data_IF_213128950768
#
_entry.id   IF_213128950768
#
_cell.length_a   1.000
_cell.length_b   1.000
_cell.length_c   1.000
_cell.angle_alpha   90.00
_cell.angle_beta   90.00
_cell.angle_gamma   90.00
#
_symmetry.space_group_name_H-M   'P 1'
#
loop_
_entity.id
_entity.type
_entity.pdbx_description
1 polymer ?
#
# COMPACT_ATOMS: atom_id res chain seq x y z
N UNK A 1 -25.78 -8.07 62.04
CA UNK A 1 -26.35 -8.13 60.07
C UNK A 1 -25.56 -7.63 59.66
N UNK A 2 -23.79 -7.72 59.47
CA UNK A 2 -23.08 -7.20 58.91
C UNK A 2 -22.67 -7.64 57.24
N UNK A 3 -23.03 -6.95 56.32
CA UNK A 3 -22.41 -7.07 55.11
C UNK A 3 -21.20 -6.62 55.13
N UNK A 4 -20.57 -7.81 54.87
CA UNK A 4 -19.01 -7.21 54.29
C UNK A 4 -18.55 -6.97 53.50
N UNK A 5 -18.66 -5.59 53.31
CA UNK A 5 -18.56 -4.42 52.58
C UNK A 5 -17.07 -4.34 52.24
N UNK A 6 -16.09 -5.80 52.77
CA UNK A 6 -14.38 -6.15 52.25
C UNK A 6 -14.21 -6.19 50.60
N UNK A 7 -15.33 -6.91 50.24
CA UNK A 7 -15.05 -7.97 48.96
C UNK A 7 -15.27 -6.70 47.71
N UNK A 8 -15.99 -5.69 47.66
CA UNK A 8 -16.09 -4.58 46.69
C UNK A 8 -14.83 -3.95 46.61
N UNK A 9 -14.16 -3.51 47.69
CA UNK A 9 -13.32 -2.62 47.75
C UNK A 9 -11.98 -3.58 47.27
N UNK A 10 -11.71 -4.77 47.50
CA UNK A 10 -10.73 -5.26 47.03
C UNK A 10 -10.75 -5.63 45.76
N UNK A 11 -11.88 -6.22 44.91
CA UNK A 11 -12.36 -6.43 43.93
C UNK A 11 -11.81 -4.95 42.89
N UNK A 12 -12.04 -3.51 43.65
CA UNK A 12 -11.88 -2.57 43.01
C UNK A 12 -10.32 -2.06 42.90
N UNK A 13 -9.85 -2.59 43.89
CA UNK A 13 -8.35 -2.23 43.83
C UNK A 13 -7.43 -3.03 42.51
N UNK A 14 -8.08 -4.31 43.06
CA UNK A 14 -7.36 -5.44 41.41
C UNK A 14 -7.75 -4.59 40.44
N UNK A 15 -8.94 -4.08 40.09
CA UNK A 15 -9.26 -3.67 38.59
C UNK A 15 -8.59 -2.27 38.56
N UNK A 16 -8.40 -1.77 39.32
CA UNK A 16 -7.51 -0.63 39.38
C UNK A 16 -5.90 -0.79 39.47
N UNK A 17 -5.62 -1.63 39.57
CA UNK A 17 -4.43 -2.24 39.43
C UNK A 17 -3.73 -2.56 38.11
N UNK A 18 -5.23 -3.53 37.59
CA UNK A 18 -4.86 -3.79 36.32
C UNK A 18 -5.46 -2.92 35.86
N UNK A 19 -5.79 -1.70 35.13
CA UNK A 19 -5.85 -0.88 34.51
C UNK A 19 -4.66 -0.17 34.45
N UNK A 20 -3.92 0.12 35.61
CA UNK A 20 -2.67 0.77 36.22
C UNK A 20 -1.33 0.40 34.97
N UNK A 21 -1.58 -1.66 35.51
CA UNK A 21 -0.46 -2.08 34.80
C UNK A 21 -0.78 -2.41 33.33
N UNK A 22 -2.09 -2.54 32.54
CA UNK A 22 -1.97 -1.97 31.45
C UNK A 22 -1.73 -0.71 30.87
N UNK A 23 -2.08 0.47 31.25
CA UNK A 23 -1.61 1.44 31.04
C UNK A 23 -0.07 1.71 30.85
N UNK A 24 0.33 1.13 32.18
CA UNK A 24 2.07 1.32 31.99
C UNK A 24 2.57 0.51 30.48
N UNK A 25 1.79 -1.14 30.98
CA UNK A 25 2.28 -1.92 29.51
C UNK A 25 2.23 -1.09 28.35
N UNK A 26 1.44 -0.75 27.61
CA UNK A 26 0.92 0.12 26.74
C UNK A 26 1.97 1.33 26.55
N UNK A 27 2.32 2.09 27.81
CA UNK A 27 3.23 3.40 27.40
C UNK A 27 4.77 2.50 27.00
N UNK A 28 4.94 1.40 27.82
CA UNK A 28 6.41 0.88 27.56
C UNK A 28 6.48 0.17 26.39
N UNK A 29 5.23 -0.46 25.44
CA UNK A 29 4.94 -1.12 24.15
C UNK A 29 5.16 -0.11 22.89
N UNK A 30 4.63 1.07 23.19
CA UNK A 30 4.74 2.20 22.60
C UNK A 30 5.47 1.96 21.13
N UNK A 31 5.33 1.96 20.31
CA UNK A 31 6.85 2.05 18.91
C UNK A 31 7.04 3.05 19.29
N UNK A 32 8.80 3.19 18.88
CA UNK A 32 9.71 4.90 19.18
C UNK A 32 10.44 4.93 17.78
N UNK A 33 10.49 3.80 17.01
CA UNK A 33 11.54 3.46 15.88
C UNK A 33 10.71 3.38 14.49
N UNK A 34 10.63 4.40 13.76
CA UNK A 34 10.43 4.00 12.60
C UNK A 34 11.21 3.29 11.49
N UNK A 35 11.10 1.64 10.86
CA UNK A 35 11.92 1.32 10.09
C UNK A 35 12.71 2.06 8.62
N UNK A 36 12.05 2.86 8.54
CA UNK A 36 12.27 4.15 7.16
C UNK A 36 12.93 5.22 8.02
N UNK A 37 13.74 5.47 9.22
CA UNK A 37 14.60 6.21 9.85
C UNK A 37 15.93 6.45 8.93
N UNK A 38 16.29 5.52 8.03
CA UNK A 38 17.77 5.82 7.40
C UNK A 38 17.42 6.03 5.75
N UNK A 39 16.55 5.32 5.42
CA UNK A 39 16.56 4.70 3.87
C UNK A 39 15.94 5.71 3.39
N UNK A 40 16.52 6.82 2.35
CA UNK A 40 16.25 7.77 1.49
C UNK A 40 15.60 7.32 -0.01
N UNK A 41 14.80 6.50 0.00
CA UNK A 41 13.42 6.24 -1.07
C UNK A 41 13.58 7.21 -2.14
N UNK A 42 13.56 7.45 -2.96
CA UNK A 42 13.36 8.55 -4.23
C UNK A 42 12.62 7.97 -5.57
N UNK A 43 11.45 7.68 -5.34
CA UNK A 43 10.69 6.85 -6.68
C UNK A 43 10.91 7.76 -7.97
N UNK A 44 11.29 9.26 -8.04
CA UNK A 44 11.64 9.68 -9.00
C UNK A 44 12.72 8.81 -9.93
N UNK A 45 13.86 8.51 -8.87
CA UNK A 45 15.19 8.01 -9.88
C UNK A 45 14.79 6.46 -9.87
N UNK A 46 14.58 5.81 -9.00
CA UNK A 46 14.44 4.83 -8.97
C UNK A 46 13.28 3.65 -10.23
N UNK A 47 12.10 4.63 -10.63
CA UNK A 47 10.99 3.92 -11.18
C UNK A 47 12.16 4.61 -12.69
N UNK A 48 12.30 4.19 -13.83
CA UNK A 48 12.77 4.02 -15.05
C UNK A 48 11.67 4.75 -16.03
N UNK A 49 11.97 6.18 -16.48
CA UNK A 49 10.91 6.60 -17.77
C UNK A 49 11.05 5.83 -18.72
N UNK A 50 11.99 5.00 -18.96
CA UNK A 50 11.76 4.08 -20.21
C UNK A 50 12.49 2.93 -19.88
N UNK A 51 12.06 1.43 -20.20
CA UNK A 51 12.34 0.38 -20.25
C UNK A 51 11.21 -0.65 -21.42
N UNK A 52 12.59 -1.73 -21.81
CA UNK A 52 12.00 -2.45 -23.21
C UNK A 52 11.49 -1.63 -23.88
N UNK A 53 10.63 -2.19 -24.11
CA UNK A 53 9.04 -1.25 -24.86
C UNK A 53 8.37 -0.49 -24.40
N UNK A 54 8.53 -0.31 -23.47
CA UNK A 54 7.54 1.18 -22.86
C UNK A 54 8.29 2.52 -22.26
N UNK A 55 7.36 3.56 -22.44
CA UNK A 55 8.31 4.84 -22.26
C UNK A 55 6.83 5.83 -21.77
N UNK A 56 7.20 6.97 -21.10
CA UNK A 56 6.49 7.91 -20.66
C UNK A 56 5.15 8.58 -21.46
N UNK A 57 4.44 8.10 -21.08
CA UNK A 57 3.72 8.96 -22.58
C UNK A 57 3.34 10.16 -22.04
N UNK A 58 4.05 11.29 -22.93
CA UNK A 58 4.41 12.33 -22.94
C UNK A 58 3.21 13.18 -23.43
N UNK A 59 1.70 12.91 -24.68
CA UNK A 59 1.17 13.18 -25.17
C UNK A 59 -0.49 13.25 -24.29
N UNK A 60 -0.22 12.71 -22.76
CA UNK A 60 -1.15 12.86 -21.74
C UNK A 60 -0.97 14.26 -21.05
N UNK A 61 -1.48 15.28 -20.81
CA UNK A 61 -1.76 16.06 -19.99
C UNK A 61 -1.73 15.82 -18.33
N UNK A 62 -0.55 16.15 -17.54
CA UNK A 62 -0.58 15.09 -16.36
C UNK A 62 -1.66 15.82 -15.33
N UNK A 63 -2.15 14.83 -14.86
CA UNK A 63 -3.85 15.30 -14.00
C UNK A 63 -3.79 15.99 -13.37
N UNK A 64 -4.59 17.20 -13.33
CA UNK A 64 -4.54 18.67 -12.15
C UNK A 64 -5.15 18.04 -11.14
N UNK A 65 -4.08 17.45 -10.09
CA UNK A 65 -4.89 17.63 -8.60
C UNK A 65 -4.56 18.82 -7.83
N UNK A 66 -6.42 18.90 -7.53
CA UNK A 66 -6.40 20.37 -6.72
C UNK A 66 -5.70 20.55 -5.56
N UNK A 67 -4.88 21.40 -5.41
CA UNK A 67 -3.88 21.94 -4.27
C UNK A 67 -3.97 21.12 -3.13
N UNK A 68 -5.30 21.44 -2.66
CA UNK A 68 -6.04 20.98 -1.75
C UNK A 68 -6.11 19.49 -1.53
N UNK A 69 -6.30 18.86 -2.63
CA UNK A 69 -5.83 17.50 -2.25
C UNK A 69 -4.60 16.91 -2.36
N UNK A 70 -3.53 17.59 -2.49
CA UNK A 70 -2.22 17.50 -2.72
C UNK A 70 -1.32 17.58 -1.21
N UNK A 71 -2.16 18.54 -0.89
CA UNK A 71 -1.84 19.32 0.36
C UNK A 71 -2.67 17.48 1.47
N UNK A 72 -3.38 16.95 1.40
CA UNK A 72 -3.58 15.41 2.40
C UNK A 72 -3.21 14.86 2.09
N UNK A 73 -2.83 14.66 0.18
CA UNK A 73 -1.90 13.32 0.00
C UNK A 73 -0.75 13.42 1.06
N UNK A 74 0.22 14.43 1.08
CA UNK A 74 1.22 14.82 1.59
C UNK A 74 1.34 15.09 3.08
N UNK A 75 0.40 14.88 3.40
CA UNK A 75 0.19 14.73 4.99
C UNK A 75 0.34 13.26 5.19
N UNK A 76 0.14 12.38 4.22
CA UNK A 76 -0.45 10.87 4.36
C UNK A 76 1.29 10.09 3.61
N UNK A 77 1.43 10.72 2.90
CA UNK A 77 2.37 10.20 2.39
C UNK A 77 3.60 10.67 1.99
N UNK A 78 5.23 10.68 2.28
CA UNK A 78 6.01 11.00 2.01
C UNK A 78 6.45 11.30 0.80
N UNK A 79 6.26 10.38 0.14
CA UNK A 79 6.15 10.27 -1.69
C UNK A 79 5.26 9.39 -2.41
N UNK A 80 4.68 10.36 -3.72
CA UNK A 80 4.34 10.07 -4.50
C UNK A 80 4.70 9.76 -6.15
N UNK A 81 4.66 8.89 -7.10
CA UNK A 81 4.67 8.96 -7.97
C UNK A 81 3.53 8.41 -9.10
N UNK A 82 3.49 9.02 -10.19
CA UNK A 82 2.06 9.18 -11.23
C UNK A 82 2.43 9.19 -12.06
N UNK A 83 2.82 8.41 -13.43
CA UNK A 83 2.93 8.46 -14.30
C UNK A 83 2.05 7.34 -15.42
N UNK A 84 1.98 7.38 -17.02
CA UNK A 84 1.34 6.61 -17.56
C UNK A 84 2.50 6.36 -18.83
N UNK A 85 2.32 5.13 -19.04
CA UNK A 85 3.39 4.47 -19.88
C UNK A 85 2.67 4.34 -21.39
N UNK A 86 3.22 4.33 -22.12
CA UNK A 86 2.65 3.45 -23.59
C UNK A 86 3.48 2.69 -24.15
N UNK A 87 3.15 1.55 -24.93
CA UNK A 87 3.88 0.49 -25.10
C UNK A 87 3.85 0.63 -27.01
N UNK A 88 5.02 0.09 -27.40
CA UNK A 88 4.85 0.14 -29.10
C UNK A 88 3.80 -0.04 -29.99
N UNK A 89 2.72 -0.66 -29.01
CA UNK A 89 1.49 -1.33 -29.79
C UNK A 89 0.57 -0.11 -29.18
N UNK A 90 0.70 0.99 -28.51
CA UNK A 90 -0.14 1.94 -28.06
C UNK A 90 -0.99 1.50 -26.92
N UNK A 91 -0.22 0.22 -26.27
CA UNK A 91 -0.96 0.06 -25.13
C UNK A 91 -0.55 0.79 -24.28
N UNK A 92 -1.46 1.02 -22.89
CA UNK A 92 -1.53 2.16 -22.08
C UNK A 92 -1.56 1.60 -20.93
N UNK A 93 -0.56 2.01 -19.82
CA UNK A 93 -0.40 1.41 -18.38
C UNK A 93 -0.23 2.50 -17.33
N UNK A 94 -1.31 2.85 -16.57
CA UNK A 94 -1.16 4.20 -15.60
C UNK A 94 -0.48 3.63 -14.58
N UNK A 95 0.58 3.93 -14.13
CA UNK A 95 1.25 3.58 -12.35
C UNK A 95 1.37 4.63 -12.11
N UNK A 96 0.72 3.92 -10.47
CA UNK A 96 0.79 4.95 -9.00
C UNK A 96 1.28 4.09 -8.47
N UNK A 97 2.51 5.13 -7.23
CA UNK A 97 3.11 4.42 -6.56
C UNK A 97 3.10 5.37 -5.53
N UNK A 98 2.79 5.12 -4.02
CA UNK A 98 2.61 5.78 -2.86
C UNK A 98 3.25 5.21 -1.57
N UNK A 99 4.45 6.05 -1.27
CA UNK A 99 5.89 5.75 -0.02
C UNK A 99 5.24 6.34 1.16
N UNK A 100 4.65 5.47 2.29
CA UNK A 100 4.76 6.57 3.92
C UNK A 100 5.69 5.97 4.79
N UNK A 101 6.56 6.76 4.87
CA UNK A 101 7.95 6.01 5.98
C UNK A 101 7.31 5.85 6.92
N UNK A 102 5.93 5.69 7.38
CA UNK A 102 5.40 5.64 8.81
C UNK A 102 3.72 5.40 8.17
N UNK A 103 3.58 4.00 8.80
CA UNK A 103 2.52 3.19 9.00
C UNK A 103 1.94 3.46 10.48
N UNK A 104 2.56 4.29 11.53
CA UNK A 104 1.09 4.89 12.16
C UNK A 104 -0.06 4.97 12.42
N UNK A 105 -1.11 4.80 12.83
CA UNK A 105 -2.30 5.01 13.25
C UNK A 105 -3.05 5.66 11.80
N UNK A 106 -2.80 7.15 11.78
CA UNK A 106 -3.15 7.90 10.88
C UNK A 106 -2.93 7.95 9.90
N UNK A 107 -1.46 7.26 9.26
CA UNK A 107 -0.68 7.51 8.19
C UNK A 107 -0.61 6.58 7.06
N UNK A 108 -1.82 5.33 7.56
CA UNK A 108 -1.83 4.22 7.16
C UNK A 108 -2.30 4.61 5.47
N UNK A 109 -1.18 3.34 4.44
CA UNK A 109 -1.59 3.44 3.11
C UNK A 109 -2.51 3.25 2.81
N UNK A 110 -3.57 4.15 1.99
CA UNK A 110 -4.79 3.85 1.71
C UNK A 110 -5.39 2.91 0.42
N UNK A 111 -6.55 1.95 0.64
CA UNK A 111 -6.64 1.01 -0.57
C UNK A 111 -7.51 1.24 -1.43
N UNK A 112 -6.77 1.13 -3.05
CA UNK A 112 -7.74 1.87 -3.95
C UNK A 112 -8.94 1.63 -4.07
N UNK A 113 -9.59 0.40 -3.21
CA UNK A 113 -11.01 0.49 -3.10
C UNK A 113 -11.61 1.40 -2.16
N UNK A 114 -11.13 2.04 -1.52
CA UNK A 114 -11.85 3.32 -0.72
C UNK A 114 -11.85 4.36 -1.10
N UNK A 115 -10.33 4.92 -1.72
CA UNK A 115 -9.92 6.14 -2.86
C UNK A 115 -11.32 5.97 -3.66
N UNK A 116 -11.00 5.28 -4.38
CA UNK A 116 -12.24 4.91 -5.81
C UNK A 116 -13.88 5.44 -5.32
N UNK A 117 -13.53 4.83 -4.54
CA UNK A 117 -15.67 4.48 -3.81
C UNK A 117 -15.60 6.15 -3.64
N UNK A 118 -14.89 6.51 -2.64
CA UNK A 118 -14.73 8.37 -1.89
C UNK A 118 -14.81 8.99 -3.48
N UNK A 119 -14.37 8.83 -4.49
CA UNK A 119 -14.40 9.53 -5.94
C UNK A 119 -15.60 9.17 -6.48
N UNK A 120 -16.27 8.69 -6.17
CA UNK A 120 -17.86 7.84 -7.30
C UNK A 120 -17.35 7.01 -7.52
N UNK A 121 -16.64 6.08 -7.47
CA UNK A 121 -16.50 5.17 -8.76
C UNK A 121 -17.19 3.64 -7.83
N UNK A 122 -18.05 3.14 -8.72
CA UNK A 122 -18.28 1.84 -8.33
C UNK A 122 -17.11 0.49 -8.85
N UNK A 123 -17.52 -0.06 -7.27
CA UNK A 123 -15.69 -1.01 -7.61
C UNK A 123 -16.93 -2.34 -7.76
N UNK A 124 -15.91 -3.33 -8.57
CA UNK A 124 -16.66 -4.74 -8.70
C UNK A 124 -15.90 -5.66 -8.17
N UNK A 125 -16.03 -6.60 -8.28
CA UNK A 125 -15.10 -8.35 -7.58
C UNK A 125 -13.92 -7.77 -7.02
N UNK A 126 -13.60 -8.11 -6.38
CA UNK A 126 -12.06 -7.67 -5.73
C UNK A 126 -11.53 -9.20 -5.32
N UNK A 127 -10.65 -9.19 -6.30
CA UNK A 127 -10.15 -11.21 -6.13
C UNK A 127 -8.72 -10.95 -5.60
N UNK A 128 -8.59 -11.30 -4.40
CA UNK A 128 -6.76 -12.25 -4.43
C UNK A 128 -6.26 -12.76 -5.37
N UNK A 129 -5.17 -12.42 -5.87
CA UNK A 129 -4.84 -13.53 -6.94
C UNK A 129 -3.00 -12.95 -7.41
N UNK A 130 -2.36 -13.66 -8.32
CA UNK A 130 -1.19 -13.44 -8.43
C UNK A 130 -0.59 -13.21 -9.76
N UNK A 131 0.66 -12.50 -9.88
CA UNK A 131 1.27 -12.27 -10.98
C UNK A 131 2.49 -12.65 -11.18
N UNK A 132 2.67 -13.41 -12.38
CA UNK A 132 4.05 -14.26 -12.25
C UNK A 132 4.64 -13.10 -13.24
N UNK A 133 6.03 -12.75 -12.58
CA UNK A 133 7.24 -11.95 -13.28
C UNK A 133 8.44 -12.73 -13.53
N UNK A 134 9.21 -11.78 -13.90
CA UNK A 134 10.71 -12.04 -13.99
C UNK A 134 11.32 -12.11 -12.51
N UNK A 135 10.95 -11.51 -11.56
CA UNK A 135 11.73 -11.24 -10.43
C UNK A 135 10.58 -12.34 -9.58
N UNK A 136 9.49 -13.38 -9.81
CA UNK A 136 9.09 -13.84 -9.17
C UNK A 136 7.77 -13.65 -9.07
N UNK A 137 6.94 -14.68 -8.48
CA UNK A 137 5.66 -14.63 -8.47
C UNK A 137 4.96 -13.58 -6.84
N UNK A 138 4.12 -12.73 -7.50
CA UNK A 138 3.68 -11.44 -6.95
C UNK A 138 2.27 -11.61 -5.95
N UNK A 139 1.80 -11.63 -5.02
CA UNK A 139 0.30 -11.64 -4.32
C UNK A 139 0.14 -10.32 -4.77
N UNK A 140 -1.27 -10.32 -5.62
CA UNK A 140 -1.55 -9.04 -5.93
C UNK A 140 -3.15 -9.30 -5.59
N UNK A 141 -3.51 -7.98 -5.63
CA UNK A 141 -5.57 -7.62 -5.61
C UNK A 141 -5.76 -6.91 -7.44
N UNK A 142 -6.78 -7.76 -7.52
CA UNK A 142 -7.32 -7.59 -9.04
C UNK A 142 -8.82 -6.87 -8.51
N UNK A 143 -9.00 -5.64 -9.43
CA UNK A 143 -10.25 -5.18 -8.96
C UNK A 143 -11.01 -4.04 -10.38
N UNK A 144 -12.09 -4.12 -10.77
CA UNK A 144 -12.55 -3.08 -11.59
C UNK A 144 -13.18 -1.83 -11.39
N UNK A 145 -12.63 -0.89 -11.28
CA UNK A 145 -13.80 0.40 -10.85
C UNK A 145 -14.45 1.18 -12.24
N UNK A 146 -15.48 1.15 -12.04
CA UNK A 146 -16.77 1.83 -12.89
C UNK A 146 -16.81 3.45 -12.38
N UNK A 147 -16.85 4.45 -13.67
CA UNK A 147 -17.58 5.56 -13.53
C UNK A 147 -18.23 6.16 -14.51
N UNK A 148 -19.84 6.00 -14.91
CA UNK A 148 -20.13 6.50 -16.13
C UNK A 148 -19.55 5.44 -17.54
N UNK A 149 -18.69 5.72 -18.53
CA UNK A 149 -18.20 4.98 -19.33
C UNK A 149 -16.68 4.61 -19.07
N UNK A 150 -16.51 5.11 -17.99
CA UNK A 150 -15.21 4.41 -17.73
C UNK A 150 -15.00 2.95 -16.77
N UNK A 151 -14.37 2.70 -18.02
CA UNK A 151 -14.32 0.82 -16.97
C UNK A 151 -12.36 1.06 -16.57
N UNK A 152 -12.03 0.54 -15.44
CA UNK A 152 -10.61 0.46 -15.04
C UNK A 152 -10.62 -0.47 -14.19
N UNK A 153 -10.01 -1.54 -15.21
CA UNK A 153 -8.94 -2.65 -14.71
C UNK A 153 -7.73 -2.18 -13.57
N UNK A 154 -7.80 -2.97 -12.43
CA UNK A 154 -6.75 -2.08 -11.37
C UNK A 154 -5.72 -3.60 -10.95
N UNK A 155 -4.72 -3.54 -10.88
CA UNK A 155 -3.71 -4.22 -10.30
C UNK A 155 -2.86 -3.82 -9.23
N UNK A 156 -2.90 -3.91 -8.14
CA UNK A 156 -1.97 -3.92 -7.13
C UNK A 156 -1.74 -4.53 -5.55
N UNK A 157 -0.43 -4.20 -5.01
CA UNK A 157 -0.05 -4.39 -3.99
C UNK A 157 -0.13 -3.16 -3.00
N UNK A 158 0.37 -4.03 -1.10
CA UNK A 158 0.80 -3.15 -0.51
C UNK A 158 1.82 -3.74 0.33
N UNK A 159 2.89 -2.92 0.51
CA UNK A 159 4.29 -3.44 1.33
C UNK A 159 4.19 -2.95 2.20
N UNK A 160 4.18 -3.88 3.35
CA UNK A 160 4.27 -2.83 4.93
C UNK A 160 5.68 -3.70 5.55
N UNK A 161 6.95 -3.24 5.47
CA UNK A 161 7.74 -3.51 5.65
C UNK A 161 8.51 -4.69 4.96
N UNK A 162 8.67 -5.86 5.39
CA UNK A 162 9.46 -6.80 4.04
C UNK A 162 8.14 -7.53 3.47
N UNK A 163 7.07 -7.17 4.04
CA UNK A 163 5.75 -8.29 3.46
C UNK A 163 5.30 -7.86 2.75
N UNK A 164 4.51 -8.35 1.69
CA UNK A 164 3.44 -8.21 0.77
C UNK A 164 2.14 -8.06 1.64
N UNK A 165 1.03 -7.71 1.70
CA UNK A 165 -0.22 -7.68 1.99
C UNK A 165 -1.37 -7.58 1.24
N UNK A 166 -2.40 -8.22 1.42
CA UNK A 166 -3.72 -8.13 0.01
C UNK A 166 -4.76 -8.16 1.09
N UNK A 167 -5.12 -6.67 1.40
CA UNK A 167 -6.40 -6.75 2.18
C UNK A 167 -5.89 -6.01 4.24
N UNK A 168 -7.04 -5.72 4.34
CA UNK A 168 -7.15 -5.61 5.77
C UNK A 168 -6.26 -6.39 6.53
N UNK A 169 -6.97 -7.47 6.88
CA UNK A 169 -6.47 -8.22 7.97
C UNK A 169 -4.53 -8.48 7.76
N UNK A 170 -4.21 -8.97 6.22
CA UNK A 170 -3.04 -8.99 6.31
C UNK A 170 -2.17 -7.53 6.53
N UNK A 171 -2.69 -6.64 6.64
CA UNK A 171 -1.79 -5.21 7.20
C UNK A 171 -1.81 -5.02 8.38
N UNK A 172 -3.10 -5.47 9.09
CA UNK A 172 -3.07 -5.20 10.34
C UNK A 172 -2.22 -6.45 11.14
N UNK A 173 -2.48 -7.30 10.55
CA UNK A 173 -1.05 -8.82 11.27
C UNK A 173 0.18 -8.04 11.09
N UNK A 174 0.67 -7.55 9.77
CA UNK A 174 1.91 -6.96 9.60
C UNK A 174 2.51 -5.91 10.63
N UNK A 175 1.27 -4.94 10.78
CA UNK A 175 1.77 -3.32 11.51
C UNK A 175 1.32 -4.24 13.29
N UNK A 176 0.56 -5.01 13.73
CA UNK A 176 1.04 -5.96 15.04
C UNK A 176 2.33 -6.77 15.35
N UNK A 177 2.67 -7.05 14.46
CA UNK A 177 4.21 -7.92 14.22
C UNK A 177 5.35 -7.02 14.37
N UNK A 178 5.10 -6.33 13.64
CA UNK A 178 6.36 -5.19 13.58
C UNK A 178 6.34 -4.43 15.10
N UNK A 179 4.73 -4.18 15.39
CA UNK A 179 4.31 -3.20 16.67
C UNK A 179 4.62 -4.02 18.27
N UNK A 180 4.90 -5.25 17.64
CA UNK A 180 6.03 -6.58 18.91
C UNK A 180 7.50 -6.61 18.95
N UNK A 181 7.95 -5.94 18.01
CA UNK A 181 9.75 -5.53 17.87
C UNK A 181 9.71 -4.16 18.16
N UNK A 182 8.72 -3.43 18.53
CA UNK A 182 8.88 -1.93 19.21
C UNK A 182 9.19 -0.65 17.85
N UNK A 183 9.10 -1.47 16.87
CA UNK A 183 9.13 -0.31 15.03
C UNK A 183 7.63 -0.60 14.54
N UNK A 184 7.89 1.13 14.00
CA UNK A 184 6.93 1.16 13.04
C UNK A 184 7.05 0.63 11.45
N UNK A 185 6.13 0.23 10.74
CA UNK A 185 6.62 0.00 9.45
C UNK A 185 6.79 1.03 8.74
N UNK A 186 7.51 0.79 7.81
CA UNK A 186 7.07 1.50 6.20
C UNK A 186 5.79 1.12 5.26
N UNK A 187 5.37 1.73 4.30
CA UNK A 187 4.35 1.43 3.71
C UNK A 187 4.39 2.04 1.99
N UNK A 188 4.13 0.96 1.30
CA UNK A 188 4.42 1.38 0.10
C UNK A 188 2.92 0.60 -0.86
N UNK A 189 2.01 1.49 -1.32
CA UNK A 189 1.39 1.14 -2.65
C UNK A 189 1.92 1.03 -3.90
N UNK A 190 1.86 0.02 -4.50
CA UNK A 190 2.05 0.03 -5.93
C UNK A 190 0.76 -0.37 -6.61
N UNK A 191 0.42 0.29 -7.55
CA UNK A 191 -0.63 0.57 -8.26
C UNK A 191 -0.40 0.29 -9.77
N UNK A 192 -0.93 -0.45 -10.69
CA UNK A 192 -0.86 -0.56 -11.94
C UNK A 192 -2.52 -0.55 -12.44
N UNK A 193 -3.10 0.15 -13.26
CA UNK A 193 -4.26 0.31 -14.15
C UNK A 193 -3.98 0.68 -15.49
N UNK A 194 -5.08 0.52 -16.60
CA UNK A 194 -5.55 0.72 -17.90
C UNK A 194 -7.26 0.71 -17.88
N UNK A 195 -7.49 1.68 -18.92
CA UNK A 195 -9.06 1.99 -19.21
C UNK A 195 -9.12 1.09 -20.30
N UNK A 196 -10.20 -0.34 -20.38
CA UNK A 196 -10.55 -1.00 -20.96
C UNK A 196 -12.12 -1.73 -20.58
N UNK A 197 -12.67 -1.89 -21.06
CA UNK A 197 -13.75 -2.62 -21.49
C UNK A 197 -13.25 -4.41 -21.50
N UNK A 198 -11.74 -4.60 -21.98
CA UNK A 198 -11.73 -5.99 -21.72
C UNK A 198 -10.98 -5.80 -20.85
N UNK A 199 -11.50 -7.03 -19.47
CA UNK A 199 -10.67 -7.19 -17.98
C UNK A 199 -9.64 -7.82 -18.58
N UNK A 200 -9.94 -9.04 -19.60
CA UNK A 200 -8.77 -10.44 -19.75
C UNK A 200 -7.31 -9.42 -20.11
N UNK A 201 -7.78 -8.71 -21.08
CA UNK A 201 -6.51 -8.45 -22.05
C UNK A 201 -5.81 -7.14 -21.08
N UNK A 202 -6.72 -6.21 -20.35
CA UNK A 202 -6.03 -5.34 -19.09
C UNK A 202 -5.24 -5.77 -18.44
N UNK A 203 -5.55 -7.08 -17.58
CA UNK A 203 -4.65 -8.01 -16.87
C UNK A 203 -3.22 -8.49 -17.27
N UNK A 204 -3.54 -9.08 -19.17
CA UNK A 204 -2.47 -8.98 -19.70
C UNK A 204 -1.41 -8.42 -19.61
N UNK A 205 -1.85 -7.33 -19.96
CA UNK A 205 -0.99 -5.87 -20.68
C UNK A 205 -0.07 -5.13 -19.30
N UNK A 206 -0.83 -5.24 -17.86
CA UNK A 206 -0.63 -4.79 -16.49
C UNK A 206 0.74 -5.90 -16.34
N UNK A 207 0.46 -7.55 -16.59
CA UNK A 207 1.23 -8.17 -16.21
C UNK A 207 2.67 -8.25 -17.00
N UNK A 208 2.25 -7.59 -18.27
CA UNK A 208 3.81 -7.65 -18.78
C UNK A 208 4.59 -6.42 -18.93
N UNK A 209 3.76 -5.51 -18.12
CA UNK A 209 4.50 -4.02 -17.75
C UNK A 209 4.78 -4.37 -16.45
N UNK A 210 4.33 -4.73 -15.08
CA UNK A 210 5.11 -5.37 -14.40
C UNK A 210 6.09 -6.24 -14.47
N UNK A 211 6.38 -7.43 -15.20
CA UNK A 211 7.63 -8.01 -15.32
C UNK A 211 8.42 -6.69 -15.96
N UNK A 212 8.24 -6.20 -17.02
CA UNK A 212 9.24 -5.21 -17.64
C UNK A 212 9.71 -4.12 -16.20
N UNK A 213 8.81 -3.40 -15.96
CA UNK A 213 9.68 -2.66 -14.81
C UNK A 213 9.93 -2.99 -13.81
N UNK A 214 9.73 -4.19 -13.11
CA UNK A 214 10.43 -4.80 -11.88
C UNK A 214 11.59 -5.42 -12.36
N UNK A 215 11.95 -5.80 -13.80
CA UNK A 215 13.11 -6.44 -14.13
C UNK A 215 14.52 -4.56 -14.61
N UNK A 216 13.76 -3.98 -15.33
CA UNK A 216 14.30 -2.65 -15.21
C UNK A 216 14.65 -2.16 -14.03
N UNK A 217 14.45 -1.83 -12.46
CA UNK A 217 14.35 -0.97 -11.36
C UNK A 217 15.97 -2.23 -10.87
N UNK A 218 17.16 -1.81 -10.61
CA UNK A 218 18.00 -2.24 -10.05
C UNK A 218 17.82 -3.19 -9.09
N UNK A 219 18.54 -4.30 -8.74
CA UNK A 219 17.84 -5.51 -7.72
C UNK A 219 18.53 -4.87 -6.14
N UNK A 220 19.15 -4.12 -6.02
CA UNK A 220 18.88 -3.36 -4.73
C UNK A 220 17.67 -2.95 -4.54
N UNK A 221 17.15 -2.28 -5.17
CA UNK A 221 15.35 -1.13 -5.09
C UNK A 221 14.58 -2.19 -5.21
N UNK A 222 14.48 -3.31 -5.65
CA UNK A 222 13.36 -3.80 -5.78
C UNK A 222 12.92 -4.56 -4.35
N UNK A 223 13.38 -4.50 -3.42
CA UNK A 223 13.13 -4.77 -1.80
C UNK A 223 12.07 -3.91 -2.11
N UNK A 224 11.94 -2.45 -2.16
CA UNK A 224 11.43 -1.27 -1.83
C UNK A 224 9.87 -1.73 -2.36
N UNK A 225 9.79 -2.05 -3.22
CA UNK A 225 8.78 -2.16 -4.17
C UNK A 225 7.50 -3.16 -3.65
N UNK A 226 8.61 -4.76 -3.79
CA UNK A 226 8.06 -6.11 -3.37
C UNK A 226 8.78 -7.13 -2.19
N UNK A 227 9.34 -6.08 -0.99
CA UNK A 227 9.76 -6.87 0.21
C UNK A 227 10.61 -8.00 -0.03
N UNK A 228 10.63 -8.61 0.47
CA UNK A 228 11.59 -10.20 0.57
C UNK A 228 10.79 -11.43 0.45
N UNK A 229 9.18 -10.98 -0.21
CA UNK A 229 8.69 -12.26 -0.73
C UNK A 229 8.94 -12.76 -2.22
N UNK A 230 9.64 -11.65 -2.67
CA UNK A 230 9.59 -11.86 -4.24
C UNK A 230 11.22 -12.25 -4.83
N UNK A 231 11.73 -13.27 -3.80
CA UNK A 231 13.39 -14.00 -3.93
C UNK A 231 12.77 -15.17 -3.66
N UNK A 232 11.87 -16.06 -4.14
CA UNK A 232 11.67 -17.58 -4.53
C UNK A 232 11.14 -17.58 -5.64
#
# INVERSE_FOLDING_TARGET
MGLSMKKPLTISLIMGMLMLLSAALTMAMKPSATVAGQSKIDLETMIPSEFNNWKIDTTLAPPLINPEVKDEISKIYSQTLSRTYINTKGERVMLSIAYGSDQSTDLQVHRPEVCYQVSGFDIGKITKTFVDTTVGRIPVMHLVAKQGVRNEPITYWIRMGDTLTRGWMEQKMATFTYGLTGKVPDGLLFRVSTISNDEADSYRVQQEFLSAILQAVPQEDRYWLVGHTAAL
#
